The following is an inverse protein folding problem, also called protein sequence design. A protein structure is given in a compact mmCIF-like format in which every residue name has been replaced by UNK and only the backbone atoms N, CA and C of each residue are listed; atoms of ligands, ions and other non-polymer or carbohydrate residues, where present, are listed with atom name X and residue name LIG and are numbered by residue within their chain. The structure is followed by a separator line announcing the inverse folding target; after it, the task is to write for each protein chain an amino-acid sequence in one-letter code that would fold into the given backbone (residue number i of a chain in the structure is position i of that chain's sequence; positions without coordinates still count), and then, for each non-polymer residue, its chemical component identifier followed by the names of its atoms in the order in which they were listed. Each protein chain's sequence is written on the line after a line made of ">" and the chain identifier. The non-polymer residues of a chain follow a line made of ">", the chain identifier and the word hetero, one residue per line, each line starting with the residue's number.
data_IF_513538920256
#
_entry.id   IF_513538920256
#
_cell.length_a   1.000
_cell.length_b   1.000
_cell.length_c   1.000
_cell.angle_alpha   90.00
_cell.angle_beta   90.00
_cell.angle_gamma   90.00
#
_symmetry.space_group_name_H-M   'P 1'
#
loop_
_entity.id
_entity.type
_entity.pdbx_description
1 polymer ?
#
# COMPACT_ATOMS: atom_id res chain seq x y z
N UNK A 1 14.73 20.81 10.91
CA UNK A 1 13.95 20.54 9.48
C UNK A 1 13.06 19.30 9.90
N UNK A 2 12.15 19.10 10.26
CA UNK A 2 11.53 17.66 9.90
C UNK A 2 11.90 16.76 9.09
N UNK A 3 11.70 15.45 8.89
CA UNK A 3 11.58 14.55 7.63
C UNK A 3 10.93 14.12 7.13
N UNK A 4 10.84 13.20 5.96
CA UNK A 4 9.48 13.05 4.56
C UNK A 4 8.89 12.01 5.38
N UNK A 5 8.00 11.58 4.85
CA UNK A 5 6.76 10.09 5.17
C UNK A 5 7.00 9.58 3.45
N UNK A 6 8.13 8.97 3.28
CA UNK A 6 8.15 8.56 1.88
C UNK A 6 6.94 7.29 1.94
N UNK A 7 6.34 7.01 0.82
CA UNK A 7 5.30 6.21 0.53
C UNK A 7 5.99 5.22 -0.53
N UNK A 8 6.09 4.15 -0.06
CA UNK A 8 7.22 3.11 -1.24
C UNK A 8 6.82 1.64 -0.94
N UNK A 9 6.26 1.99 -2.61
CA UNK A 9 5.72 0.84 -3.18
C UNK A 9 6.47 -0.32 -3.32
N UNK A 10 5.88 -1.86 -2.99
CA UNK A 10 6.77 -2.81 -2.80
C UNK A 10 6.27 -3.91 -4.06
N UNK A 11 6.93 -5.01 -4.35
CA UNK A 11 6.40 -5.48 -5.47
C UNK A 11 5.06 -6.64 -5.10
N UNK A 12 4.13 -6.56 -6.31
CA UNK A 12 3.10 -7.53 -6.23
C UNK A 12 2.89 -9.11 -5.94
N UNK A 13 4.54 -9.38 -6.70
CA UNK A 13 4.70 -10.96 -6.31
C UNK A 13 6.42 -10.74 -6.66
N UNK A 14 7.13 -12.56 -6.62
CA UNK A 14 7.98 -12.81 -6.44
C UNK A 14 8.82 -12.59 -7.85
N UNK A 15 9.45 -10.95 -8.15
CA UNK A 15 10.06 -10.69 -9.15
C UNK A 15 11.07 -9.46 -8.61
N UNK A 16 12.30 -9.35 -9.48
CA UNK A 16 13.61 -8.68 -9.18
C UNK A 16 12.83 -7.66 -9.48
N UNK A 17 13.43 -6.25 -8.56
CA UNK A 17 12.98 -5.18 -8.10
C UNK A 17 13.04 -3.96 -9.32
N UNK A 18 14.39 -4.63 -10.48
CA UNK A 18 14.33 -3.85 -11.59
C UNK A 18 12.61 -4.38 -12.44
N UNK A 19 11.87 -4.82 -12.40
CA UNK A 19 10.84 -4.87 -13.04
C UNK A 19 9.38 -4.48 -12.86
N UNK A 20 9.36 -4.00 -11.15
CA UNK A 20 8.43 -2.69 -10.95
C UNK A 20 8.59 -1.58 -10.36
N UNK A 21 10.34 -1.22 -10.06
CA UNK A 21 10.62 0.05 -8.99
C UNK A 21 11.08 0.79 -9.68
N UNK A 22 11.00 1.91 -10.32
CA UNK A 22 11.98 2.83 -10.74
C UNK A 22 13.48 3.26 -10.31
N UNK A 23 14.45 3.34 -10.64
CA UNK A 23 15.83 3.00 -9.61
C UNK A 23 15.59 4.49 -9.25
N UNK A 24 15.28 5.64 -9.28
CA UNK A 24 14.65 6.57 -8.48
C UNK A 24 14.00 6.22 -7.53
N UNK A 25 13.32 5.47 -7.30
CA UNK A 25 12.42 4.90 -6.21
C UNK A 25 13.29 4.36 -5.32
N UNK A 26 14.21 2.95 -5.60
CA UNK A 26 15.14 2.39 -5.41
C UNK A 26 15.81 2.88 -4.08
N UNK A 27 16.88 4.04 -5.32
CA UNK A 27 17.57 5.06 -4.54
C UNK A 27 17.10 5.91 -3.21
N UNK A 28 15.63 6.30 -3.79
CA UNK A 28 15.15 6.51 -1.92
C UNK A 28 15.05 5.79 -0.88
N UNK A 29 14.65 4.55 -1.47
CA UNK A 29 14.85 3.10 -0.55
C UNK A 29 15.73 3.29 0.37
N UNK A 30 16.71 2.77 -0.66
CA UNK A 30 18.01 2.19 -0.46
C UNK A 30 19.15 3.48 0.81
N UNK A 31 18.24 4.96 0.97
CA UNK A 31 19.21 5.73 2.09
C UNK A 31 18.16 6.03 2.78
N UNK A 32 16.94 5.32 3.43
CA UNK A 32 16.46 5.45 4.32
C UNK A 32 16.83 4.60 5.56
N UNK A 33 16.60 4.61 6.79
CA UNK A 33 16.66 3.96 7.89
C UNK A 33 15.91 3.34 8.53
N UNK A 34 14.55 4.12 8.90
CA UNK A 34 13.44 4.16 9.16
C UNK A 34 12.57 3.45 8.46
N UNK A 35 11.64 2.22 8.93
CA UNK A 35 10.60 2.00 8.00
C UNK A 35 9.41 1.66 9.03
N UNK A 36 8.14 2.13 8.77
CA UNK A 36 7.04 1.47 8.96
C UNK A 36 6.36 0.26 8.30
N UNK A 37 5.96 -0.43 8.41
CA UNK A 37 5.45 -1.77 7.71
C UNK A 37 4.26 -2.09 7.77
N UNK A 38 3.25 -3.33 7.14
CA UNK A 38 2.11 -3.78 7.41
C UNK A 38 2.97 -5.04 8.37
N UNK A 39 3.63 -5.84 7.56
CA UNK A 39 4.21 -6.67 8.12
C UNK A 39 6.12 -6.53 7.83
N UNK A 40 6.63 -6.71 8.97
CA UNK A 40 8.06 -6.68 9.14
C UNK A 40 8.75 -7.81 8.32
N UNK A 41 8.22 -8.84 8.37
CA UNK A 41 9.18 -10.08 7.62
C UNK A 41 9.29 -9.77 6.09
N UNK A 42 8.00 -9.00 6.26
CA UNK A 42 7.49 -8.51 4.28
C UNK A 42 8.34 -7.37 3.93
N UNK A 43 8.30 -6.30 4.90
CA UNK A 43 9.33 -5.80 4.70
C UNK A 43 10.87 -5.58 4.32
N UNK A 44 11.54 -6.45 5.20
CA UNK A 44 12.40 -7.13 5.10
C UNK A 44 12.93 -7.94 4.19
N UNK A 45 12.28 -8.88 3.93
CA UNK A 45 12.29 -9.70 2.13
C UNK A 45 12.67 -8.55 0.99
N UNK A 46 11.66 -7.30 0.72
CA UNK A 46 11.31 -6.35 -0.08
C UNK A 46 12.85 -5.45 0.02
N UNK A 47 13.36 -5.42 1.18
CA UNK A 47 14.26 -4.06 1.22
C UNK A 47 15.78 -5.28 0.49
N UNK A 48 15.65 -6.60 1.33
CA UNK A 48 16.71 -7.70 0.69
C UNK A 48 16.56 -7.75 -0.87
N UNK A 49 15.06 -7.65 -1.80
CA UNK A 49 15.05 -7.50 -2.70
C UNK A 49 15.64 -6.53 -3.50
N UNK A 50 15.75 -5.46 -3.16
CA UNK A 50 16.14 -3.97 -3.53
C UNK A 50 17.59 -3.64 -3.11
N UNK A 51 18.26 -5.46 -2.56
CA UNK A 51 20.00 -5.00 -2.14
C UNK A 51 19.80 -3.27 -1.54
N UNK A 52 19.47 -3.28 -0.09
CA UNK A 52 19.60 -2.40 0.47
C UNK A 52 21.00 -2.49 1.34
N UNK A 53 21.67 -0.97 1.23
CA UNK A 53 23.22 -1.25 1.27
C UNK A 53 23.48 -1.35 2.90
N UNK A 54 22.31 -1.29 3.92
CA UNK A 54 22.71 -1.03 5.08
C UNK A 54 22.09 -2.42 5.40
N UNK A 55 23.12 -3.27 6.23
CA UNK A 55 22.13 -4.35 6.75
C UNK A 55 21.36 -4.31 7.77
N UNK A 56 20.19 -5.25 7.43
CA UNK A 56 18.70 -5.30 7.94
C UNK A 56 18.44 -5.04 9.49
N UNK A 57 19.46 -5.94 9.60
CA UNK A 57 19.53 -5.40 11.36
C UNK A 57 19.77 -4.41 12.28
N UNK A 58 20.38 -3.51 10.88
CA UNK A 58 21.07 -2.30 11.73
C UNK A 58 19.97 -0.87 10.96
N UNK A 59 18.42 -1.15 10.49
CA UNK A 59 17.22 -0.89 9.86
C UNK A 59 16.13 -0.62 11.30
N UNK A 60 15.95 0.59 11.21
CA UNK A 60 15.02 0.65 12.18
C UNK A 60 13.50 0.42 11.73
N UNK A 61 12.57 -0.98 11.61
CA UNK A 61 11.59 -1.40 11.02
C UNK A 61 10.86 -1.83 12.06
N UNK A 62 9.83 -1.14 12.38
CA UNK A 62 8.76 -1.27 13.06
C UNK A 62 7.04 -1.63 12.41
N UNK A 63 6.11 -2.47 12.72
CA UNK A 63 5.17 -3.33 12.36
C UNK A 63 3.98 -2.38 12.80
N UNK A 64 3.09 -2.00 11.92
CA UNK A 64 2.27 -1.51 11.59
C UNK A 64 1.22 -2.21 13.05
N UNK A 65 0.58 -1.90 14.35
CA UNK A 65 -0.54 -2.97 15.12
C UNK A 65 -1.73 -2.82 14.07
N UNK A 66 -1.99 -4.27 14.38
CA UNK A 66 -3.48 -4.61 13.81
C UNK A 66 -4.69 -3.73 14.64
N UNK A 67 -4.71 -3.14 15.56
CA UNK A 67 -5.34 -2.33 16.21
C UNK A 67 -4.64 -0.68 16.80
N UNK A 68 -4.19 0.31 15.37
CA UNK A 68 -3.59 0.72 15.71
C UNK A 68 -4.55 2.35 16.10
N UNK A 69 -4.10 2.56 17.05
CA UNK A 69 -4.45 3.80 18.04
C UNK A 69 -3.56 5.22 17.88
N UNK A 70 -4.10 6.25 18.49
CA UNK A 70 -3.36 7.24 18.12
C UNK A 70 -2.72 7.61 19.03
N UNK A 71 -1.69 6.28 19.99
CA UNK A 71 -0.81 6.56 20.61
C UNK A 71 0.45 5.84 19.49
N UNK A 72 0.26 4.97 18.99
CA UNK A 72 1.14 3.87 18.09
C UNK A 72 1.26 5.12 17.12
N UNK A 73 0.40 5.94 16.43
CA UNK A 73 0.90 6.32 14.92
C UNK A 73 1.27 7.82 15.57
N UNK A 74 1.33 8.61 16.67
CA UNK A 74 2.25 9.71 17.48
C UNK A 74 3.60 8.25 17.75
N UNK A 75 3.82 7.65 17.91
CA UNK A 75 5.08 6.75 18.43
C UNK A 75 6.19 6.52 17.10
N UNK A 76 5.25 5.99 15.91
CA UNK A 76 5.36 5.51 14.63
C UNK A 76 6.05 6.44 13.72
N UNK A 77 5.06 8.09 13.57
CA UNK A 77 5.80 9.55 13.27
C UNK A 77 6.84 9.84 14.03
N UNK A 78 7.21 9.85 14.92
CA UNK A 78 7.97 10.11 15.88
C UNK A 78 9.53 10.45 15.63
N UNK A 79 10.21 10.06 14.89
CA UNK A 79 11.09 10.02 14.07
C UNK A 79 10.97 11.10 13.08
N UNK A 80 10.26 11.14 12.54
CA UNK A 80 10.11 12.50 11.42
C UNK A 80 10.31 13.72 12.15
N UNK A 81 10.25 14.20 13.75
CA UNK A 81 10.46 15.02 14.22
C UNK A 81 11.38 15.37 14.64
N UNK A 82 12.52 14.35 14.66
CA UNK A 82 13.79 14.17 14.81
C UNK A 82 14.74 14.56 13.70
N UNK A 83 14.01 14.87 12.27
CA UNK A 83 14.75 15.23 11.36
C UNK A 83 14.81 13.76 10.18
N UNK A 84 14.34 12.63 10.96
CA UNK A 84 14.87 11.17 10.09
C UNK A 84 13.68 11.22 8.79
N UNK A 85 13.96 10.19 7.61
CA UNK A 85 13.09 10.27 6.73
C UNK A 85 12.30 8.98 7.27
N UNK A 86 10.93 8.28 7.11
CA UNK A 86 10.47 7.27 7.51
C UNK A 86 10.35 6.98 5.72
N UNK A 87 10.39 5.26 5.62
CA UNK A 87 9.94 4.61 4.67
C UNK A 87 8.29 3.62 4.74
N UNK A 88 7.25 4.20 4.25
CA UNK A 88 6.31 3.23 4.79
C UNK A 88 6.22 2.24 3.66
N UNK A 89 5.83 0.86 4.38
CA UNK A 89 5.43 -0.44 2.84
C UNK A 89 4.36 -1.06 3.38
N UNK A 90 3.79 -1.38 2.54
CA UNK A 90 2.52 -2.59 2.23
C UNK A 90 3.01 -3.62 2.21
N UNK A 91 2.17 -4.86 2.72
CA UNK A 91 2.66 -6.11 2.18
C UNK A 91 2.89 -6.62 0.28
N UNK A 92 2.00 -5.89 -0.11
CA UNK A 92 1.74 -5.46 -1.90
C UNK A 92 1.60 -4.17 -2.51
N UNK A 93 1.99 -3.78 -3.55
CA UNK A 93 1.80 -2.67 -4.07
C UNK A 93 2.07 -1.47 -3.36
N UNK A 94 0.83 -0.51 -3.75
CA UNK A 94 1.67 1.00 -3.31
C UNK A 94 0.99 1.25 -1.92
N UNK A 95 1.29 1.46 -0.88
CA UNK A 95 1.43 1.78 0.61
C UNK A 95 0.05 3.04 0.53
N UNK A 96 -0.73 3.05 1.78
CA UNK A 96 -1.84 3.52 2.18
C UNK A 96 -2.94 3.65 1.34
N UNK A 97 -2.93 2.52 0.61
CA UNK A 97 -4.09 1.95 -0.56
C UNK A 97 -4.76 0.83 -0.29
N UNK A 98 -5.79 0.74 0.50
CA UNK A 98 -6.44 -0.67 1.23
C UNK A 98 -5.80 -1.31 2.48
N UNK A 99 -5.23 -0.46 3.03
CA UNK A 99 -4.10 -0.79 3.99
C UNK A 99 -4.13 0.05 5.24
N UNK A 100 -3.96 0.06 6.21
CA UNK A 100 -4.21 0.62 7.47
C UNK A 100 -2.80 2.30 7.67
N UNK A 101 -1.74 2.07 6.24
CA UNK A 101 -1.11 2.85 6.35
C UNK A 101 -1.67 4.11 5.86
N UNK A 102 -2.95 4.63 5.84
CA UNK A 102 -3.43 5.57 5.10
C UNK A 102 -4.15 6.20 6.56
N UNK A 103 -4.04 5.91 8.07
CA UNK A 103 -4.01 6.32 9.24
C UNK A 103 -2.62 7.16 9.50
N UNK A 104 -1.31 6.87 8.97
CA UNK A 104 -0.31 7.44 9.04
C UNK A 104 -0.06 8.89 8.33
N UNK A 105 -0.66 8.37 7.12
CA UNK A 105 -0.65 9.51 5.78
C UNK A 105 -1.28 10.49 6.52
N UNK A 106 -2.69 10.59 6.84
CA UNK A 106 -3.88 11.37 7.23
C UNK A 106 -3.27 12.44 8.37
N UNK A 107 -2.46 11.32 9.52
CA UNK A 107 -1.97 12.07 10.83
C UNK A 107 -0.70 12.96 10.27
N UNK A 108 -0.09 12.29 9.07
CA UNK A 108 1.16 13.48 8.85
C UNK A 108 0.36 14.66 7.93
N UNK A 109 0.24 14.40 7.16
CA UNK A 109 -0.99 16.00 6.75
C UNK A 109 -1.82 16.63 7.89
N UNK A 110 -2.50 16.25 8.99
CA UNK A 110 -2.64 16.92 10.34
C UNK A 110 -1.50 17.51 10.92
N UNK A 111 -0.68 17.35 10.88
CA UNK A 111 0.33 17.99 11.74
C UNK A 111 1.42 18.61 10.74
N UNK A 112 1.50 18.75 9.35
CA UNK A 112 1.91 19.46 8.21
C UNK A 112 3.61 19.26 7.84
N UNK A 113 3.48 17.76 8.31
CA UNK A 113 4.53 16.47 7.70
C UNK A 113 4.06 16.53 6.10
N UNK A 114 5.60 16.40 5.73
CA UNK A 114 5.78 16.25 4.20
C UNK A 114 5.42 14.38 3.98
N UNK A 115 4.37 14.52 2.63
CA UNK A 115 4.68 13.12 2.71
C UNK A 115 4.65 12.87 1.27
N UNK A 116 5.70 11.85 0.83
CA UNK A 116 6.22 12.02 -0.71
C UNK A 116 5.94 10.30 -1.44
N UNK A 117 4.53 10.12 -2.37
CA UNK A 117 4.38 8.70 -2.75
C UNK A 117 5.63 8.77 -3.98
N UNK A 118 5.86 7.39 -4.20
CA UNK A 118 6.57 6.85 -4.65
C UNK A 118 6.35 5.97 -5.89
N UNK A 119 6.40 6.60 -7.54
CA UNK A 119 6.08 5.76 -8.65
C UNK A 119 6.25 4.09 -8.01
N UNK A 120 5.28 3.17 -8.33
CA UNK A 120 4.85 1.97 -8.36
C UNK A 120 4.07 0.63 -8.62
N UNK A 121 3.97 -0.49 -8.83
CA UNK A 121 3.02 -1.04 -9.17
C UNK A 121 1.99 -1.20 -7.88
N UNK A 122 0.72 -0.84 -9.21
CA UNK A 122 -0.41 -1.15 -8.27
C UNK A 122 -1.56 -2.56 -8.74
N UNK A 123 -1.90 -3.01 -8.15
CA UNK A 123 -2.57 -4.00 -8.94
C UNK A 123 -4.11 -3.59 -9.43
N UNK A 124 -4.75 -2.66 -8.82
CA UNK A 124 -6.11 -1.90 -9.35
C UNK A 124 -5.66 -1.39 -10.52
N UNK A 125 -4.65 -0.64 -10.66
CA UNK A 125 -4.29 0.01 -12.04
C UNK A 125 -4.06 -1.06 -12.98
N UNK A 126 -3.51 -2.10 -12.95
CA UNK A 126 -2.64 -3.00 -13.73
C UNK A 126 -4.39 -3.58 -14.58
N UNK A 127 -5.24 -4.05 -13.73
CA UNK A 127 -6.38 -4.86 -13.74
C UNK A 127 -6.74 -3.83 -14.73
N UNK A 128 -7.05 -2.66 -14.57
CA UNK A 128 -8.47 -1.15 -15.03
C UNK A 128 -7.38 -1.54 -16.56
N UNK A 129 -6.14 -1.20 -16.53
CA UNK A 129 -5.42 -1.36 -18.14
C UNK A 129 -5.50 -2.70 -19.12
N UNK A 130 -5.30 -3.28 -18.11
CA UNK A 130 -5.85 -4.87 -19.01
C UNK A 130 -7.20 -4.96 -19.29
N UNK A 131 -8.50 -4.25 -18.94
CA UNK A 131 -9.43 -4.87 -18.74
C UNK A 131 -10.07 -4.56 -20.27
N UNK A 132 -9.78 -3.14 -20.68
CA UNK A 132 -10.69 -2.50 -22.06
C UNK A 132 -11.73 -2.36 -21.36
N UNK A 133 -11.94 -1.61 -20.17
CA UNK A 133 -13.21 -1.33 -19.50
C UNK A 133 -12.73 0.47 -19.33
N UNK A 134 -14.18 0.96 -18.90
CA UNK A 134 -13.95 2.59 -19.02
C UNK A 134 -12.76 3.05 -17.57
N UNK A 135 -11.61 3.21 -18.54
CA UNK A 135 -10.32 4.11 -17.71
C UNK A 135 -10.83 5.45 -17.11
N UNK A 136 -11.74 5.84 -17.53
CA UNK A 136 -11.94 7.21 -16.95
C UNK A 136 -13.09 7.86 -15.87
N UNK A 137 -14.03 7.06 -15.58
CA UNK A 137 -14.79 6.54 -14.75
C UNK A 137 -14.51 5.26 -14.20
N UNK A 138 -14.32 5.06 -12.52
CA UNK A 138 -14.34 3.91 -12.23
C UNK A 138 -14.32 4.05 -10.67
N UNK A 139 -14.66 2.86 -10.31
CA UNK A 139 -14.80 2.77 -8.60
C UNK A 139 -14.01 1.59 -8.03
N UNK A 140 -13.01 1.72 -6.71
CA UNK A 140 -12.76 1.01 -6.17
C UNK A 140 -13.33 0.69 -5.04
N UNK A 141 -13.44 -0.70 -4.59
CA UNK A 141 -14.66 -0.90 -3.38
C UNK A 141 -13.90 -1.55 -2.34
N UNK A 142 -12.69 -1.69 -2.35
CA UNK A 142 -11.98 -2.65 -1.73
C UNK A 142 -12.32 -4.44 -1.84
N UNK A 143 -12.59 -4.69 -0.20
CA UNK A 143 -12.89 -6.67 -0.46
C UNK A 143 -14.28 -6.19 -0.58
N UNK A 144 -15.15 -7.18 -1.22
CA UNK A 144 -16.40 -7.70 -1.08
C UNK A 144 -16.62 -8.50 0.01
N UNK A 145 -18.28 -8.35 0.97
CA UNK A 145 -18.28 -8.84 1.89
C UNK A 145 -17.95 -9.82 2.07
N UNK A 146 -17.56 -11.11 2.86
CA UNK A 146 -16.69 -12.30 3.24
C UNK A 146 -17.93 -13.58 3.09
N UNK A 147 -19.73 -13.16 3.15
CA UNK A 147 -20.67 -14.46 3.62
C UNK A 147 -21.07 -14.00 2.72
N UNK A 148 -21.96 -15.05 2.35
CA UNK A 148 -23.46 -15.19 1.20
C UNK A 148 -24.63 -15.09 2.65
N UNK A 149 -25.77 -14.20 2.43
CA UNK A 149 -25.72 -14.12 0.86
C UNK A 149 -25.70 -12.53 0.30
N UNK A 150 -24.72 -11.71 1.60
CA UNK A 150 -24.80 -10.46 1.16
C UNK A 150 -23.08 -10.25 0.08
N UNK A 151 -22.58 -11.09 0.19
CA UNK A 151 -21.08 -10.80 -1.34
C UNK A 151 -22.34 -10.94 -2.76
N UNK A 152 -23.12 -11.99 -2.72
CA UNK A 152 -23.69 -12.06 -4.21
C UNK A 152 -24.65 -10.82 -4.22
N UNK A 153 -25.25 -10.80 -3.37
CA UNK A 153 -26.51 -9.45 -3.77
C UNK A 153 -25.48 -8.30 -3.88
N UNK A 154 -24.26 -7.67 -3.31
CA UNK A 154 -23.25 -7.01 -3.70
C UNK A 154 -22.36 -6.71 -5.02
N UNK A 155 -22.06 -8.03 -5.42
CA UNK A 155 -22.29 -7.73 -7.10
C UNK A 155 -23.13 -7.66 -7.64
N UNK A 156 -24.30 -7.94 -7.93
CA UNK A 156 -25.27 -7.64 -8.30
C UNK A 156 -26.19 -6.16 -8.50
N UNK A 157 -25.39 -5.38 -7.61
CA UNK A 157 -25.43 -4.26 -6.91
C UNK A 157 -24.98 -3.54 -7.83
N UNK A 158 -23.34 -3.77 -7.93
CA UNK A 158 -21.89 -3.80 -8.59
C UNK A 158 -22.55 -3.39 -9.82
N UNK A 159 -23.04 -4.60 -10.73
CA UNK A 159 -23.00 -4.75 -12.04
C UNK A 159 -24.33 -3.87 -12.02
N UNK A 160 -25.28 -3.31 -11.66
CA UNK A 160 -26.33 -2.58 -12.01
C UNK A 160 -26.06 -1.13 -11.75
N UNK A 161 -25.28 -1.11 -11.17
CA UNK A 161 -24.57 0.40 -10.75
C UNK A 161 -23.36 0.49 -11.71
N UNK A 162 -22.60 0.07 -12.39
CA UNK A 162 -21.91 0.05 -13.43
C UNK A 162 -22.67 0.19 -14.85
N UNK A 163 -23.24 -0.54 -15.36
CA UNK A 163 -24.46 -0.24 -16.57
C UNK A 163 -25.07 1.31 -15.88
N UNK A 164 -26.12 1.32 -15.12
CA UNK A 164 -26.73 2.58 -14.68
C UNK A 164 -25.58 4.07 -15.08
N UNK A 165 -24.58 3.90 -14.57
CA UNK A 165 -23.54 5.15 -14.64
C UNK A 165 -22.23 5.26 -14.89
N UNK A 166 -22.34 3.69 -16.33
CA UNK A 166 -21.36 3.66 -17.30
C UNK A 166 -19.68 3.82 -16.74
N UNK A 167 -19.78 3.37 -15.61
CA UNK A 167 -18.53 3.15 -15.07
C UNK A 167 -17.87 2.05 -14.23
N UNK A 168 -16.47 1.99 -14.26
CA UNK A 168 -16.25 0.64 -14.25
C UNK A 168 -15.97 0.01 -12.65
N UNK A 169 -16.31 -0.85 -12.28
CA UNK A 169 -16.60 -1.22 -10.89
C UNK A 169 -15.23 -1.92 -10.57
N UNK A 170 -14.48 -1.88 -9.32
CA UNK A 170 -13.04 -2.72 -9.48
C UNK A 170 -13.05 -2.86 -7.85
N UNK A 171 -12.80 -4.34 -7.28
CA UNK A 171 -12.86 -4.80 -6.27
C UNK A 171 -11.42 -6.10 -6.02
N UNK A 172 -10.95 -6.09 -5.26
CA UNK A 172 -9.96 -7.49 -4.64
C UNK A 172 -10.06 -8.29 -3.66
N UNK A 173 -9.59 -9.04 -4.06
CA UNK A 173 -9.48 -10.71 -2.75
C UNK A 173 -8.75 -10.73 -2.44
N UNK A 174 -8.25 -11.56 -1.47
CA UNK A 174 -7.20 -12.64 -1.16
C UNK A 174 -6.96 -13.62 -2.20
N UNK A 175 -5.70 -14.37 -1.82
CA UNK A 175 -5.59 -15.39 -2.79
C UNK A 175 -6.10 -16.72 -2.57
N UNK A 176 -6.38 -16.63 -0.95
CA UNK A 176 -6.70 -18.08 -0.41
C UNK A 176 -8.61 -17.95 -0.64
N UNK A 177 -9.08 -16.75 -0.84
CA UNK A 177 -10.52 -16.56 -1.38
C UNK A 177 -11.23 -16.38 -2.59
N UNK A 178 -10.26 -15.93 -3.44
CA UNK A 178 -10.52 -16.31 -4.95
C UNK A 178 -11.01 -17.48 -5.45
N UNK A 179 -11.04 -18.37 -5.28
CA UNK A 179 -11.82 -20.02 -5.63
C UNK A 179 -13.10 -20.09 -4.87
N UNK A 180 -12.94 -19.35 -3.88
CA UNK A 180 -14.73 -19.32 -3.17
C UNK A 180 -15.24 -18.41 -3.90
N UNK A 181 -14.87 -16.78 -4.90
CA UNK A 181 -15.40 -15.51 -5.46
C UNK A 181 -16.33 -16.37 -7.02
N UNK A 182 -15.16 -17.57 -7.18
CA UNK A 182 -16.03 -17.34 -8.83
C UNK A 182 -16.00 -18.97 -8.31
#
# INVERSE_FOLDING_TARGET
>A
MSGSLWLLPVALGDAPWQDYLPPAAREVACRLTHFVAENAKSARAELKRMEHPIPLRDLAIEQLPENLDSADIERLLAPLYAGHDIGLMSDAGCPAVADPGALLVRRAHELGLRVKPLVGPSSILLALMSSGLNGQRFTFHGYLPAKEPERSQRIIDLEKESIRLQQTQIFIETPYRNLVLF
#
